data_IF_033282994003
#
_entry.id   IF_033282994003
#
_cell.length_a   1.000
_cell.length_b   1.000
_cell.length_c   1.000
_cell.angle_alpha   90.00
_cell.angle_beta   90.00
_cell.angle_gamma   90.00
#
_symmetry.space_group_name_H-M   'P 1'
#
loop_
_entity.id
_entity.type
_entity.pdbx_description
1 polymer ?
#
# COMPACT_ATOMS: atom_id res chain seq x y z
N UNK A 1 52.48 7.19 15.72
CA UNK A 1 51.83 6.55 14.79
C UNK A 1 49.96 6.97 14.66
N UNK A 2 50.48 7.92 13.47
CA UNK A 2 48.81 8.14 13.34
C UNK A 2 48.20 7.64 11.94
N UNK A 3 46.63 7.02 12.45
CA UNK A 3 46.16 5.97 11.57
C UNK A 3 44.93 7.56 10.68
N UNK A 4 45.19 7.74 9.40
CA UNK A 4 44.47 8.20 9.07
C UNK A 4 43.35 7.36 8.94
N UNK A 5 42.05 8.07 9.05
CA UNK A 5 40.41 7.66 8.91
C UNK A 5 40.15 8.50 7.18
N UNK A 6 40.37 7.90 6.06
CA UNK A 6 40.05 7.91 4.68
C UNK A 6 38.54 7.82 5.09
N UNK A 7 37.62 8.86 5.30
CA UNK A 7 36.16 8.52 4.91
C UNK A 7 36.17 8.56 3.44
N UNK A 8 35.06 7.74 3.12
CA UNK A 8 34.70 7.24 1.51
C UNK A 8 33.83 8.84 1.60
N UNK A 9 33.68 9.27 0.12
CA UNK A 9 33.41 10.24 0.11
C UNK A 9 31.87 9.78 -0.87
N UNK A 10 31.23 10.43 -0.71
CA UNK A 10 29.67 10.02 -1.03
C UNK A 10 29.26 9.27 -2.54
N UNK A 11 30.24 10.31 -3.45
CA UNK A 11 30.52 9.46 -4.92
C UNK A 11 30.89 8.32 -4.98
N UNK A 12 31.85 8.05 -4.08
CA UNK A 12 32.55 7.01 -4.25
C UNK A 12 32.12 5.69 -3.26
N UNK A 13 30.84 5.91 -2.68
CA UNK A 13 29.75 5.15 -2.03
C UNK A 13 28.71 4.85 -2.92
N UNK A 14 28.46 5.91 -3.70
CA UNK A 14 27.85 5.76 -5.01
C UNK A 14 27.75 4.48 -5.89
N UNK A 15 29.23 5.04 -6.70
CA UNK A 15 29.42 3.85 -7.43
C UNK A 15 30.09 3.03 -7.51
N UNK A 16 30.05 2.84 -5.54
CA UNK A 16 29.87 1.22 -5.34
C UNK A 16 29.29 0.68 -5.27
N UNK A 17 27.71 1.20 -4.88
CA UNK A 17 26.22 0.72 -4.82
C UNK A 17 26.35 0.16 -6.61
N UNK A 18 26.64 1.34 -7.25
CA UNK A 18 25.89 0.77 -8.88
C UNK A 18 26.90 -0.28 -9.29
N UNK A 19 28.08 -0.96 -8.36
CA UNK A 19 28.72 -1.87 -9.31
C UNK A 19 28.20 -3.12 -8.43
N UNK A 20 27.69 -2.98 -7.10
CA UNK A 20 27.05 -3.79 -6.41
C UNK A 20 25.57 -4.47 -7.33
N UNK A 21 24.73 -2.85 -8.11
CA UNK A 21 23.60 -3.66 -8.72
C UNK A 21 23.97 -4.27 -10.04
N UNK A 22 24.96 -4.16 -10.41
CA UNK A 22 25.68 -4.91 -11.92
C UNK A 22 25.77 -6.46 -11.18
N UNK A 23 26.73 -6.41 -9.84
CA UNK A 23 26.57 -7.86 -9.87
C UNK A 23 25.91 -8.76 -9.20
N UNK A 24 24.50 -8.06 -8.96
CA UNK A 24 23.02 -8.86 -8.47
C UNK A 24 22.61 -9.41 -9.90
N UNK A 25 22.82 -8.44 -10.97
CA UNK A 25 22.04 -9.22 -12.17
C UNK A 25 23.03 -10.23 -12.48
N UNK A 26 23.61 -10.61 -12.48
CA UNK A 26 24.76 -11.64 -12.82
C UNK A 26 24.60 -13.23 -12.51
N UNK A 27 24.01 -12.51 -10.74
CA UNK A 27 23.39 -13.35 -9.98
C UNK A 27 22.93 -14.56 -10.14
N UNK A 28 21.54 -13.69 -10.82
CA UNK A 28 20.14 -14.13 -11.20
C UNK A 28 20.19 -14.74 -12.78
N UNK A 29 21.17 -14.82 -13.38
CA UNK A 29 21.14 -14.87 -14.73
C UNK A 29 21.27 -16.99 -14.70
N UNK A 30 21.30 -17.38 -13.74
CA UNK A 30 21.36 -19.00 -13.51
C UNK A 30 20.49 -19.78 -12.54
N UNK A 31 19.16 -18.51 -12.29
CA UNK A 31 17.35 -19.29 -11.76
C UNK A 31 17.18 -18.97 -13.21
N UNK A 32 16.25 -19.69 -13.45
CA UNK A 32 15.02 -19.78 -14.30
C UNK A 32 14.29 -18.65 -13.44
N UNK A 33 14.27 -17.36 -13.46
CA UNK A 33 13.09 -16.26 -13.76
C UNK A 33 11.96 -16.94 -14.33
N UNK A 34 10.97 -17.00 -13.84
CA UNK A 34 9.74 -17.22 -14.61
C UNK A 34 9.46 -16.28 -15.56
N UNK A 35 9.52 -16.55 -16.36
CA UNK A 35 9.61 -15.57 -18.03
C UNK A 35 8.16 -14.23 -17.58
N UNK A 36 6.71 -14.57 -17.26
CA UNK A 36 5.77 -14.02 -16.36
C UNK A 36 6.31 -13.41 -15.04
N UNK A 37 7.30 -13.21 -14.52
CA UNK A 37 7.64 -12.40 -13.86
C UNK A 37 8.74 -11.84 -14.40
N UNK A 38 9.46 -11.65 -15.44
CA UNK A 38 10.03 -10.90 -15.73
C UNK A 38 9.38 -10.05 -16.54
N UNK A 39 7.85 -10.33 -17.23
CA UNK A 39 7.24 -9.44 -18.45
C UNK A 39 6.85 -8.37 -17.19
N UNK A 40 5.96 -8.79 -16.29
CA UNK A 40 5.58 -8.30 -14.88
C UNK A 40 6.23 -7.00 -14.22
N UNK A 41 7.72 -7.01 -14.22
CA UNK A 41 8.83 -6.39 -13.83
C UNK A 41 8.68 -5.45 -14.72
N UNK A 42 9.26 -5.51 -16.23
CA UNK A 42 9.03 -5.20 -17.59
C UNK A 42 8.37 -4.21 -17.61
N UNK A 43 6.81 -4.53 -17.51
CA UNK A 43 5.46 -4.21 -17.46
C UNK A 43 5.81 -2.72 -16.62
N UNK A 44 5.98 -3.05 -15.19
CA UNK A 44 5.78 -1.99 -14.05
C UNK A 44 7.10 -1.13 -14.14
N UNK A 45 8.09 -1.48 -14.61
CA UNK A 45 8.71 -0.19 -15.25
C UNK A 45 8.37 0.83 -16.25
N UNK A 46 7.40 0.35 -17.38
CA UNK A 46 6.90 1.07 -18.06
C UNK A 46 5.70 1.38 -18.16
N UNK A 47 5.08 1.26 -16.93
CA UNK A 47 3.53 1.96 -16.79
C UNK A 47 3.86 3.31 -16.53
N UNK A 48 2.76 3.95 -17.11
CA UNK A 48 2.95 5.82 -16.60
C UNK A 48 2.39 5.75 -15.32
N UNK A 49 3.25 6.21 -14.73
CA UNK A 49 3.06 6.66 -13.34
C UNK A 49 1.77 6.74 -13.38
N UNK A 50 1.26 7.01 -12.03
CA UNK A 50 -0.37 7.11 -11.92
C UNK A 50 -0.68 8.14 -10.67
N UNK A 51 -1.83 8.39 -11.94
CA UNK A 51 -2.20 9.64 -11.64
C UNK A 51 -3.02 9.91 -10.67
N UNK A 52 -4.17 8.96 -10.67
CA UNK A 52 -5.41 9.28 -9.74
C UNK A 52 -5.37 7.86 -9.18
N UNK A 53 -5.77 8.39 -7.99
CA UNK A 53 -6.68 7.11 -7.08
C UNK A 53 -8.22 7.16 -6.54
N UNK A 54 -9.09 6.12 -6.63
CA UNK A 54 -10.05 6.23 -6.44
C UNK A 54 -10.69 5.52 -4.95
N UNK A 55 -11.55 6.47 -4.54
CA UNK A 55 -11.92 6.20 -2.96
C UNK A 55 -13.11 5.46 -2.69
N UNK A 56 -13.09 4.38 -1.66
CA UNK A 56 -14.03 3.82 -1.86
C UNK A 56 -14.67 3.63 -0.37
N UNK A 57 -15.60 4.03 -0.04
CA UNK A 57 -16.37 4.09 1.38
C UNK A 57 -17.00 3.16 1.59
N UNK A 58 -17.69 2.17 0.77
CA UNK A 58 -18.30 1.21 1.55
C UNK A 58 -18.14 -0.36 0.39
N UNK A 59 -17.90 -1.38 0.09
CA UNK A 59 -18.30 -2.04 -0.77
C UNK A 59 -19.13 -2.60 -0.62
N UNK A 60 -20.40 -2.64 -0.21
CA UNK A 60 -21.73 -2.84 -0.73
C UNK A 60 -22.04 -1.57 -1.24
N UNK A 61 -21.76 -0.22 -1.61
CA UNK A 61 -22.21 1.00 -2.26
C UNK A 61 -21.56 1.16 -3.32
N UNK A 62 -20.39 0.83 -2.98
CA UNK A 62 -19.28 1.72 -4.13
C UNK A 62 -18.94 0.63 -5.57
N UNK A 63 -19.21 -0.93 -5.04
CA UNK A 63 -18.84 -2.32 -5.87
C UNK A 63 -18.08 -3.16 -4.95
N UNK A 64 -18.44 -4.18 -5.19
CA UNK A 64 -17.34 -5.65 -4.91
C UNK A 64 -16.19 -5.58 -5.30
N UNK A 65 -15.12 -5.74 -4.29
CA UNK A 65 -13.84 -5.75 -4.41
C UNK A 65 -13.47 -6.48 -5.60
N UNK A 66 -14.29 -8.03 -6.02
CA UNK A 66 -13.58 -8.36 -7.47
C UNK A 66 -14.24 -7.71 -8.26
N UNK A 67 -14.63 -6.77 -8.32
CA UNK A 67 -15.46 -5.84 -9.39
C UNK A 67 -14.65 -4.51 -9.57
N UNK A 68 -14.05 -3.96 -8.47
CA UNK A 68 -13.34 -2.68 -8.19
C UNK A 68 -11.28 -2.82 -8.97
N UNK A 69 -11.36 -4.00 -8.33
CA UNK A 69 -9.48 -4.05 -8.40
C UNK A 69 -8.91 -4.51 -10.33
N UNK A 70 -10.01 -5.35 -11.13
CA UNK A 70 -9.67 -5.63 -12.20
C UNK A 70 -10.01 -4.32 -12.99
N UNK A 71 -10.95 -3.50 -12.72
CA UNK A 71 -11.45 -2.02 -13.51
C UNK A 71 -10.36 -1.00 -12.77
N UNK A 72 -9.99 -0.91 -11.51
CA UNK A 72 -8.87 0.06 -11.35
C UNK A 72 -7.93 -0.34 -12.25
N UNK A 73 -7.17 -1.73 -12.45
CA UNK A 73 -5.63 -2.11 -12.76
C UNK A 73 -5.80 -1.96 -14.63
N UNK A 74 -7.08 -2.14 -15.22
CA UNK A 74 -7.16 -1.68 -16.27
C UNK A 74 -6.73 -0.31 -17.00
N UNK A 75 -7.49 0.86 -16.16
CA UNK A 75 -7.49 2.05 -16.31
C UNK A 75 -6.02 2.73 -15.53
N UNK A 76 -5.19 1.67 -14.90
CA UNK A 76 -3.43 2.24 -14.05
C UNK A 76 -4.27 3.09 -12.92
N UNK A 77 -4.82 2.32 -12.22
CA UNK A 77 -5.42 3.92 -10.84
C UNK A 77 -5.19 2.94 -9.95
N UNK A 78 -5.24 3.62 -8.50
CA UNK A 78 -4.95 3.33 -6.84
C UNK A 78 -5.96 3.48 -7.01
N UNK A 79 -6.13 2.76 -5.57
CA UNK A 79 -7.28 2.57 -4.41
C UNK A 79 -7.22 3.33 -3.18
N UNK A 80 -8.36 3.76 -2.65
CA UNK A 80 -7.89 4.74 -1.14
C UNK A 80 -9.10 3.85 -0.52
N UNK A 81 -9.22 2.62 0.80
CA UNK A 81 -10.39 2.25 0.79
C UNK A 81 -10.40 2.44 2.39
N UNK A 82 -12.08 3.07 3.01
CA UNK A 82 -11.80 3.31 4.04
C UNK A 82 -11.86 2.18 4.95
N UNK A 83 -11.49 1.99 5.99
CA UNK A 83 -11.15 1.16 6.93
C UNK A 83 -11.34 0.92 8.27
N UNK A 84 -11.67 2.50 8.92
CA UNK A 84 -12.40 2.45 10.17
C UNK A 84 -13.07 3.53 10.13
N UNK A 85 -14.04 3.95 11.40
CA UNK A 85 -14.77 5.44 11.51
C UNK A 85 -14.40 5.42 13.22
N UNK A 86 -13.72 6.34 13.44
CA UNK A 86 -13.34 5.86 14.90
C UNK A 86 -12.51 4.65 15.18
N UNK A 87 -13.57 4.15 16.44
CA UNK A 87 -12.52 2.89 16.96
C UNK A 87 -13.59 1.58 16.49
N UNK A 88 -14.31 1.83 15.56
CA UNK A 88 -15.47 0.93 14.44
C UNK A 88 -14.51 0.53 13.03
N UNK A 89 -14.59 -0.83 12.79
CA UNK A 89 -13.95 -1.37 12.02
C UNK A 89 -15.46 -1.26 10.93
N UNK A 90 -15.14 -0.68 9.63
CA UNK A 90 -16.01 -0.83 8.37
C UNK A 90 -17.10 -1.85 8.04
N UNK A 91 -16.63 -3.08 8.80
CA UNK A 91 -17.64 -4.81 8.51
C UNK A 91 -18.56 -4.10 9.83
N UNK A 92 -18.88 -2.72 10.50
CA UNK A 92 -19.85 -2.51 11.67
C UNK A 92 -21.00 -2.14 10.55
N UNK A 93 -20.79 -1.51 9.42
CA UNK A 93 -21.54 -0.24 8.79
C UNK A 93 -21.65 -0.91 7.31
N UNK A 94 -20.76 -2.24 6.70
CA UNK A 94 -20.83 -2.71 5.79
C UNK A 94 -20.95 -4.49 5.65
N UNK A 95 -22.19 -5.09 5.47
CA UNK A 95 -22.51 -6.64 5.94
C UNK A 95 -21.91 -7.24 4.32
N UNK A 96 -20.97 -6.99 3.85
CA UNK A 96 -20.54 -7.59 2.88
C UNK A 96 -18.97 -8.55 2.68
N UNK A 97 -18.64 -9.75 2.02
CA UNK A 97 -17.44 -9.95 1.85
C UNK A 97 -16.76 -9.21 1.36
N UNK A 98 -15.80 -8.50 2.11
CA UNK A 98 -14.88 -8.14 2.34
C UNK A 98 -14.56 -6.47 2.95
N UNK A 99 -15.62 -6.34 3.42
CA UNK A 99 -15.71 -5.29 4.24
C UNK A 99 -14.83 -5.29 5.49
N UNK A 100 -13.92 -4.11 5.89
CA UNK A 100 -12.81 -4.32 6.93
C UNK A 100 -13.38 -4.56 8.29
N UNK A 101 -12.92 -5.88 8.99
CA UNK A 101 -12.93 -6.17 10.23
C UNK A 101 -11.97 -6.28 11.27
N UNK A 102 -11.01 -5.68 10.48
CA UNK A 102 -9.86 -5.89 11.35
C UNK A 102 -8.35 -5.93 10.04
N UNK A 103 -7.01 -6.05 10.99
CA UNK A 103 -5.50 -6.02 10.64
C UNK A 103 -5.70 -7.02 9.17
N UNK A 104 -5.83 -8.25 9.62
CA UNK A 104 -6.27 -9.47 8.74
C UNK A 104 -6.93 -9.34 7.39
N UNK A 105 -8.28 -8.66 7.85
CA UNK A 105 -8.61 -8.36 6.28
C UNK A 105 -8.50 -7.04 5.70
N UNK A 106 -7.44 -6.07 6.08
CA UNK A 106 -7.03 -5.39 5.75
C UNK A 106 -5.55 -6.08 4.42
N UNK A 107 -5.17 -7.25 5.15
CA UNK A 107 -4.10 -7.77 4.38
C UNK A 107 -4.17 -8.32 3.67
N UNK A 108 -5.79 -8.94 3.75
CA UNK A 108 -6.12 -9.88 2.71
C UNK A 108 -6.62 -9.12 1.32
N UNK A 109 -7.06 -8.12 1.40
CA UNK A 109 -7.70 -6.44 0.73
C UNK A 109 -6.06 -5.93 0.00
N UNK A 110 -5.76 -5.53 0.78
CA UNK A 110 -4.14 -5.22 0.13
C UNK A 110 -3.45 -6.21 -0.70
N UNK A 111 -3.41 -7.54 -0.25
CA UNK A 111 -2.93 -8.50 -0.80
C UNK A 111 -3.41 -8.58 -2.57
N UNK A 112 -4.97 -8.95 -2.42
CA UNK A 112 -5.96 -9.24 -3.61
C UNK A 112 -5.79 -7.69 -4.85
N UNK A 113 -5.68 -6.29 -4.34
CA UNK A 113 -5.44 -5.30 -5.08
C UNK A 113 -3.91 -5.10 -5.66
N UNK A 114 -2.92 -5.46 -4.77
CA UNK A 114 -1.68 -5.40 -5.03
C UNK A 114 -1.37 -6.47 -6.37
N UNK A 115 -1.87 -7.77 -6.00
CA UNK A 115 -2.16 -8.26 -7.02
C UNK A 115 -2.48 -8.26 -8.19
N UNK A 116 -3.41 -7.61 -8.73
CA UNK A 116 -4.02 -6.71 -9.87
C UNK A 116 -3.44 -6.02 -10.21
N UNK A 117 -1.94 -5.39 -9.30
CA UNK A 117 -1.12 -4.04 -9.88
C UNK A 117 -1.82 -2.77 -9.50
N UNK A 118 -2.76 -3.16 -8.67
CA UNK A 118 -3.59 -1.74 -7.83
C UNK A 118 -2.47 -1.54 -6.96
N UNK A 119 -2.46 0.00 -6.44
CA UNK A 119 -1.69 0.13 -5.07
C UNK A 119 -2.43 0.36 -4.33
N UNK A 120 -2.71 -0.45 -3.07
CA UNK A 120 -3.41 -0.33 -1.89
C UNK A 120 -3.28 0.79 -0.97
N UNK A 121 -4.10 1.53 -1.14
CA UNK A 121 -4.25 3.11 0.25
C UNK A 121 -5.49 3.13 0.71
N UNK A 122 -5.24 3.69 2.18
CA UNK A 122 -6.72 3.37 3.00
C UNK A 122 -7.01 4.74 3.94
N UNK A 123 -8.30 4.73 4.00
CA UNK A 123 -8.40 6.05 5.15
C UNK A 123 -9.15 5.59 5.92
N UNK A 124 -9.31 6.63 6.71
CA UNK A 124 -10.04 6.22 8.16
C UNK A 124 -10.89 7.50 8.70
N UNK A 125 -11.65 7.76 9.02
CA UNK A 125 -12.51 8.99 9.92
C UNK A 125 -12.08 8.93 11.52
N UNK A 126 -11.52 9.90 12.11
CA UNK A 126 -10.76 10.28 13.65
C UNK A 126 -11.97 10.50 13.86
N UNK A 127 -12.17 10.58 15.62
CA UNK A 127 -13.20 11.08 16.20
C UNK A 127 -12.56 11.93 17.45
N UNK A 128 -11.45 11.07 18.03
CA UNK A 128 -10.64 11.65 19.25
C UNK A 128 -11.76 11.16 20.32
N UNK A 129 -12.27 10.03 20.02
CA UNK A 129 -12.87 9.13 21.54
C UNK A 129 -12.03 8.73 22.24
N UNK A 130 -11.19 7.55 21.63
CA UNK A 130 -9.79 6.63 22.00
C UNK A 130 -8.74 7.65 21.27
N UNK A 131 -8.27 8.55 21.33
CA UNK A 131 -7.08 9.08 20.23
C UNK A 131 -5.91 7.62 20.02
N UNK A 132 -5.71 6.90 21.38
CA UNK A 132 -4.17 6.28 21.70
C UNK A 132 -4.57 4.77 20.87
N UNK A 133 -6.34 4.05 20.82
CA UNK A 133 -6.96 3.31 20.32
C UNK A 133 -7.00 3.54 18.70
N UNK A 134 -7.44 4.67 18.54
CA UNK A 134 -7.53 5.30 16.80
C UNK A 134 -6.26 5.29 16.12
N UNK A 135 -5.40 5.75 17.05
CA UNK A 135 -4.00 5.75 16.43
C UNK A 135 -3.02 4.17 16.45
N UNK A 136 -3.26 3.29 17.12
CA UNK A 136 -3.26 2.00 16.94
C UNK A 136 -4.04 1.41 16.11
N UNK A 137 -5.19 1.67 15.46
CA UNK A 137 -6.01 1.16 14.64
C UNK A 137 -5.02 1.11 12.79
N UNK A 138 -4.66 2.64 13.44
CA UNK A 138 -4.19 3.36 11.86
C UNK A 138 -2.81 2.34 11.89
N UNK A 139 -1.99 2.54 12.57
CA UNK A 139 -0.59 1.54 13.01
C UNK A 139 -1.04 0.34 12.27
N UNK A 140 -2.12 -0.64 12.57
CA UNK A 140 -1.79 -1.80 12.35
C UNK A 140 -2.66 -1.84 10.61
N UNK A 141 -3.22 -0.89 9.76
CA UNK A 141 -3.35 -0.78 9.31
C UNK A 141 -2.39 -0.50 8.32
N UNK A 142 -1.46 0.41 8.20
CA UNK A 142 -0.42 0.26 8.09
C UNK A 142 0.89 -0.61 7.84
N UNK A 143 0.64 -1.46 9.20
CA UNK A 143 1.13 -2.84 9.10
C UNK A 143 0.67 -3.80 8.49
N UNK A 144 -0.73 -3.94 7.99
CA UNK A 144 -0.77 -5.00 7.50
C UNK A 144 -1.21 -4.82 5.40
N UNK A 145 -0.23 -3.68 5.73
CA UNK A 145 0.11 -3.52 3.68
C UNK A 145 -0.37 -2.47 3.41
N UNK A 146 -1.13 -1.66 3.70
CA UNK A 146 -1.67 -0.19 3.11
C UNK A 146 -0.26 0.66 3.03
N UNK A 147 0.08 1.24 1.63
CA UNK A 147 0.89 1.80 1.56
C UNK A 147 1.09 3.22 2.08
N UNK A 148 0.23 3.64 2.52
CA UNK A 148 -0.61 5.15 3.06
C UNK A 148 -1.95 5.28 3.97
N UNK A 149 -1.91 5.89 4.77
CA UNK A 149 -3.18 6.07 5.02
C UNK A 149 -3.44 7.33 5.43
N UNK A 150 -4.91 7.88 5.43
CA UNK A 150 -5.45 9.64 5.00
C UNK A 150 -6.15 9.74 6.38
N UNK A 151 -6.20 10.81 7.38
CA UNK A 151 -6.84 10.86 8.52
C UNK A 151 -7.59 11.59 7.86
N UNK A 152 -8.95 11.53 7.99
CA UNK A 152 -9.85 12.36 8.04
C UNK A 152 -10.35 12.61 9.03
N UNK A 153 -10.53 14.68 9.16
CA UNK A 153 -10.56 15.15 10.74
C UNK A 153 -12.12 16.23 10.29
N UNK A 154 -13.18 15.45 10.63
CA UNK A 154 -14.24 16.24 10.41
C UNK A 154 -14.78 17.18 12.03
N UNK A 155 -15.19 18.22 11.75
CA UNK A 155 -15.30 19.11 12.59
C UNK A 155 -17.05 19.08 12.66
N UNK A 156 -17.70 18.19 12.36
CA UNK A 156 -19.15 17.96 12.33
C UNK A 156 -19.79 16.89 14.06
N UNK A 157 -20.59 17.42 14.88
CA UNK A 157 -21.05 16.84 15.79
C UNK A 157 -21.59 15.41 15.48
N UNK A 158 -21.66 15.04 14.11
CA UNK A 158 -21.94 13.25 13.79
C UNK A 158 -20.85 12.30 14.03
N UNK A 159 -19.49 12.79 13.90
CA UNK A 159 -18.41 12.71 13.71
C UNK A 159 -17.28 12.83 15.17
N UNK A 160 -18.29 13.67 16.27
CA UNK A 160 -17.12 13.38 17.53
C UNK A 160 -17.53 13.33 18.93
#
# INVERSE_FOLDING_TARGET
MRIGKHALSRRQFLSAMGVMAGAGVLALANTECDPAVVRRLAQSRNAPPLQHAVWVWQFSIDGAVGQIAPTLAENNLAVVVKTHDGTDWMATYDDVPGAIDGPSQVATIAGLFERYGVPFHAWAVVKGIDPSREAQMAADVLSAGARSLTLDLESDPKFW
#
